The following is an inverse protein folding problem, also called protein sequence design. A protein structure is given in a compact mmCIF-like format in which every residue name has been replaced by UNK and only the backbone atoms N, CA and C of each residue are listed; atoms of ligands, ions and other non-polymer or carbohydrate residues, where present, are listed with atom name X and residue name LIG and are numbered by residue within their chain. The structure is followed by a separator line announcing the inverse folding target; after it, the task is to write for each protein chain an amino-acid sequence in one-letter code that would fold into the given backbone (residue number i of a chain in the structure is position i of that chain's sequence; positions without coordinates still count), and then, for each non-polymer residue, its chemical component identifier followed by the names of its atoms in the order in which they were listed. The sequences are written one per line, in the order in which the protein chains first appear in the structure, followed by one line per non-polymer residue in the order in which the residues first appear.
data_IF_903370383497
#
_entry.id   IF_903370383497
#
_cell.length_a   1.000
_cell.length_b   1.000
_cell.length_c   1.000
_cell.angle_alpha   90.00
_cell.angle_beta   90.00
_cell.angle_gamma   90.00
#
_symmetry.space_group_name_H-M   'P 1'
#
loop_
_entity.id
_entity.type
_entity.pdbx_description
1 polymer ?
#
# COMPACT_ATOMS: atom_id res chain seq x y z
N UNK A 1 -12.28 -30.30 50.08
CA UNK A 1 -12.76 -29.48 49.09
C UNK A 1 -13.64 -28.49 49.59
N UNK A 2 -14.83 -29.10 48.81
CA UNK A 2 -16.54 -29.52 48.56
C UNK A 2 -17.17 -28.88 49.90
N UNK A 3 -17.16 -29.53 51.41
CA UNK A 3 -17.34 -29.27 52.68
C UNK A 3 -16.92 -27.96 52.95
N UNK A 4 -15.52 -27.76 53.47
CA UNK A 4 -15.31 -26.53 53.70
C UNK A 4 -15.47 -25.11 52.88
N UNK A 5 -15.69 -25.39 51.71
CA UNK A 5 -16.20 -24.27 50.78
C UNK A 5 -17.25 -22.91 50.93
N UNK A 6 -18.21 -23.85 51.47
CA UNK A 6 -19.38 -22.31 52.40
C UNK A 6 -18.94 -22.12 53.41
N UNK A 7 -18.05 -22.31 54.03
CA UNK A 7 -17.68 -21.44 55.03
C UNK A 7 -16.46 -20.86 54.91
N UNK A 8 -15.15 -20.83 54.31
CA UNK A 8 -14.43 -20.44 53.57
C UNK A 8 -14.89 -18.75 52.79
N UNK A 9 -16.14 -19.33 52.08
CA UNK A 9 -16.56 -18.57 51.09
C UNK A 9 -17.22 -17.19 51.92
N UNK A 10 -18.15 -17.81 52.97
CA UNK A 10 -18.28 -16.69 53.80
C UNK A 10 -17.49 -15.99 54.16
N UNK A 11 -16.44 -16.75 55.19
CA UNK A 11 -15.53 -15.62 55.66
C UNK A 11 -14.72 -14.77 55.25
N UNK A 12 -14.04 -15.12 53.74
CA UNK A 12 -13.45 -14.03 52.78
C UNK A 12 -14.50 -13.34 52.27
N UNK A 13 -16.00 -13.39 52.51
CA UNK A 13 -16.78 -12.73 52.12
C UNK A 13 -17.31 -11.24 52.83
N UNK A 14 -17.12 -11.76 54.19
CA UNK A 14 -17.79 -11.25 55.21
C UNK A 14 -16.52 -10.11 55.77
N UNK A 15 -15.42 -9.94 55.41
CA UNK A 15 -14.62 -8.92 55.59
C UNK A 15 -15.00 -7.96 55.19
N UNK A 16 -15.65 -7.96 53.46
CA UNK A 16 -15.53 -7.15 52.89
C UNK A 16 -17.22 -6.31 53.17
N UNK A 17 -18.51 -7.17 52.99
CA UNK A 17 -19.75 -6.74 53.70
C UNK A 17 -20.36 -6.74 55.02
N UNK A 18 -20.56 -5.88 55.59
CA UNK A 18 -21.32 -5.70 56.80
C UNK A 18 -22.32 -6.54 56.62
N UNK A 19 -23.06 -6.99 55.59
CA UNK A 19 -24.34 -7.63 55.51
C UNK A 19 -24.30 -9.11 55.82
N UNK A 20 -24.93 -9.50 57.40
CA UNK A 20 -25.33 -10.31 58.11
C UNK A 20 -26.03 -11.11 57.44
N UNK A 21 -25.74 -11.70 55.91
CA UNK A 21 -27.29 -12.97 55.89
C UNK A 21 -26.70 -14.01 56.52
N UNK A 22 -27.43 -13.88 57.67
CA UNK A 22 -27.41 -15.03 58.48
C UNK A 22 -28.19 -16.40 57.51
N UNK A 23 -26.93 -16.85 57.40
CA UNK A 23 -27.44 -18.71 56.93
C UNK A 23 -26.67 -18.87 58.43
N UNK A 24 -27.64 -19.10 59.74
CA UNK A 24 -27.30 -19.25 61.35
C UNK A 24 -26.59 -21.21 61.45
N UNK A 25 -26.94 -21.57 60.16
CA UNK A 25 -26.88 -22.92 60.08
C UNK A 25 -24.94 -23.11 59.77
N UNK A 26 -24.73 -22.14 58.87
CA UNK A 26 -23.32 -22.70 58.70
C UNK A 26 -21.73 -22.49 60.04
N UNK A 27 -22.45 -20.96 60.16
CA UNK A 27 -21.55 -20.58 61.73
C UNK A 27 -21.47 -21.97 62.64
N UNK A 28 -22.62 -22.25 62.69
CA UNK A 28 -22.36 -23.62 63.79
C UNK A 28 -21.60 -24.75 63.39
N UNK A 29 -21.80 -25.19 62.25
CA UNK A 29 -21.02 -26.45 61.57
C UNK A 29 -19.74 -25.30 61.19
N UNK A 30 -19.26 -24.90 61.06
CA UNK A 30 -17.64 -24.09 60.69
C UNK A 30 -17.10 -23.71 62.24
N UNK A 31 -17.58 -23.85 63.39
CA UNK A 31 -17.50 -23.61 64.82
C UNK A 31 -16.70 -23.70 64.89
N UNK A 32 -16.50 -25.67 64.97
CA UNK A 32 -15.32 -26.49 65.47
C UNK A 32 -13.72 -26.78 64.78
N UNK A 33 -13.47 -25.49 63.63
CA UNK A 33 -12.70 -25.61 62.89
C UNK A 33 -11.49 -24.65 63.10
N UNK A 34 -10.08 -25.19 63.35
CA UNK A 34 -9.50 -23.96 63.33
C UNK A 34 -9.14 -23.17 62.17
N UNK A 35 -9.33 -22.25 61.85
CA UNK A 35 -9.17 -21.40 60.83
C UNK A 35 -8.25 -20.32 61.10
N UNK A 36 -6.77 -20.54 59.74
CA UNK A 36 -5.90 -19.83 59.71
C UNK A 36 -5.94 -18.83 58.42
N UNK A 37 -6.21 -17.10 58.29
CA UNK A 37 -6.14 -16.91 57.40
C UNK A 37 -4.79 -16.22 56.97
N UNK A 38 -4.19 -16.27 56.23
CA UNK A 38 -2.66 -16.17 55.97
C UNK A 38 -2.80 -15.37 54.54
N UNK A 39 -1.61 -14.15 54.32
CA UNK A 39 -1.68 -13.90 52.95
C UNK A 39 -1.29 -14.34 51.75
N UNK A 40 -0.42 -15.30 52.11
CA UNK A 40 0.21 -16.02 50.86
C UNK A 40 -0.11 -17.81 52.23
N UNK A 41 -0.60 -18.62 50.66
CA UNK A 41 -0.54 -20.26 51.22
C UNK A 41 1.14 -20.90 50.77
N UNK A 42 1.83 -21.22 51.79
CA UNK A 42 3.05 -21.64 51.31
C UNK A 42 3.11 -22.71 50.36
N UNK A 43 3.86 -22.82 49.73
CA UNK A 43 4.05 -23.95 48.28
C UNK A 43 4.22 -24.98 48.60
N UNK A 44 5.02 -25.46 49.64
CA UNK A 44 5.15 -26.37 50.17
C UNK A 44 3.83 -26.82 50.94
N UNK A 45 3.69 -28.24 50.66
CA UNK A 45 2.36 -28.61 51.10
C UNK A 45 2.87 -29.59 52.49
N UNK A 46 2.55 -29.60 53.68
CA UNK A 46 2.65 -30.14 55.00
C UNK A 46 2.62 -31.17 54.59
N UNK A 47 2.98 -32.22 55.33
CA UNK A 47 2.63 -34.07 54.96
C UNK A 47 0.96 -34.45 55.28
N UNK A 48 0.54 -34.79 54.49
CA UNK A 48 -0.83 -35.16 54.79
C UNK A 48 -1.99 -33.83 54.81
N UNK A 49 -1.09 -33.04 54.10
CA UNK A 49 -2.09 -31.57 54.05
C UNK A 49 -2.98 -31.47 52.59
N UNK A 50 -3.88 -31.00 52.23
CA UNK A 50 -4.32 -31.04 50.85
C UNK A 50 -4.80 -29.29 50.91
N UNK A 51 -4.34 -29.30 49.02
CA UNK A 51 -4.61 -27.75 49.07
C UNK A 51 -5.86 -28.01 47.67
N UNK A 52 -7.08 -27.09 48.56
CA UNK A 52 -8.37 -26.99 47.27
C UNK A 52 -8.18 -25.46 46.72
N UNK A 53 -8.49 -25.50 45.06
CA UNK A 53 -8.82 -24.18 44.61
C UNK A 53 -10.50 -23.98 44.09
N UNK A 54 -11.04 -22.75 44.93
CA UNK A 54 -12.68 -22.69 44.45
C UNK A 54 -12.62 -21.37 43.51
N UNK A 55 -13.42 -21.75 42.48
CA UNK A 55 -14.04 -20.35 41.49
C UNK A 55 -15.15 -20.00 42.66
N UNK A 56 -14.76 -18.55 42.70
CA UNK A 56 -15.66 -16.95 43.16
C UNK A 56 -15.89 -16.25 42.27
N UNK A 57 -17.41 -15.51 42.26
CA UNK A 57 -17.48 -14.97 41.35
C UNK A 57 -17.14 -14.26 40.22
N UNK A 58 -17.13 -15.09 39.20
CA UNK A 58 -16.84 -14.52 37.66
C UNK A 58 -15.33 -15.41 37.40
N UNK A 59 -14.24 -15.28 37.92
CA UNK A 59 -12.84 -15.62 37.19
C UNK A 59 -11.90 -15.80 38.45
N UNK A 60 -12.37 -15.05 39.94
CA UNK A 60 -11.61 -14.98 41.13
C UNK A 60 -11.42 -16.24 41.39
N UNK A 61 -10.79 -16.93 42.07
CA UNK A 61 -10.27 -17.95 42.67
C UNK A 61 -9.99 -17.89 44.33
N UNK A 62 -10.46 -18.62 45.36
CA UNK A 62 -9.67 -18.56 46.69
C UNK A 62 -9.03 -20.07 46.66
N UNK A 63 -7.42 -19.91 47.28
CA UNK A 63 -6.91 -21.10 47.65
C UNK A 63 -6.71 -21.27 49.42
N UNK A 64 -7.07 -22.83 49.61
CA UNK A 64 -6.89 -22.78 50.80
C UNK A 64 -6.06 -24.54 50.94
N UNK A 65 -5.90 -24.49 51.95
CA UNK A 65 -5.31 -26.26 52.83
C UNK A 65 -5.95 -26.33 54.08
N UNK A 66 -6.51 -27.76 53.62
CA UNK A 66 -6.96 -28.47 55.14
C UNK A 66 -5.87 -29.49 55.54
N UNK A 67 -5.53 -30.01 56.85
CA UNK A 67 -5.05 -30.97 57.50
C UNK A 67 -5.36 -31.60 58.83
N UNK A 68 -5.44 -32.60 58.90
CA UNK A 68 -5.42 -33.33 60.35
C UNK A 68 -4.97 -33.55 60.65
N UNK A 69 -5.25 -32.47 62.41
CA UNK A 69 -4.04 -33.64 63.38
C UNK A 69 -4.70 -34.24 64.56
N UNK A 70 -4.02 -34.65 65.26
CA UNK A 70 -4.95 -36.06 65.97
C UNK A 70 -6.00 -35.67 66.33
N UNK A 71 -7.26 -34.74 66.59
CA UNK A 71 -8.56 -34.50 66.81
C UNK A 71 -8.67 -33.25 66.53
N UNK A 72 -8.42 -32.49 65.50
CA UNK A 72 -8.50 -31.13 64.61
C UNK A 72 -8.36 -30.82 63.60
N UNK A 73 -9.20 -29.91 63.20
CA UNK A 73 -8.92 -29.97 61.53
C UNK A 73 -8.57 -27.96 61.39
N UNK A 74 -7.09 -28.47 60.83
CA UNK A 74 -6.36 -27.04 60.53
C UNK A 74 -6.87 -26.65 59.38
N UNK A 75 -6.90 -25.36 59.23
CA UNK A 75 -7.93 -24.65 57.77
C UNK A 75 -6.85 -23.32 57.60
N UNK A 76 -6.19 -23.31 56.45
CA UNK A 76 -5.73 -22.26 56.32
C UNK A 76 -5.96 -21.63 54.83
N UNK A 77 -6.76 -20.42 54.76
CA UNK A 77 -7.15 -20.11 53.93
C UNK A 77 -6.40 -18.32 53.68
N UNK A 78 -6.27 -18.43 51.98
CA UNK A 78 -6.02 -17.37 51.48
C UNK A 78 -6.77 -15.61 51.75
N UNK A 79 -6.21 -14.73 52.35
CA UNK A 79 -6.89 -13.81 53.03
C UNK A 79 -7.60 -13.10 51.15
N UNK A 80 -6.65 -13.40 50.62
CA UNK A 80 -6.97 -12.26 49.36
C UNK A 80 -7.52 -13.37 48.03
N UNK A 81 -8.67 -13.09 47.71
CA UNK A 81 -9.13 -13.97 46.31
C UNK A 81 -7.78 -13.44 44.80
N UNK A 82 -7.64 -14.28 44.72
CA UNK A 82 -6.36 -14.55 43.17
C UNK A 82 -7.56 -14.06 41.90
N UNK A 83 -7.60 -12.76 41.67
CA UNK A 83 -8.39 -12.64 40.92
C UNK A 83 -7.67 -12.46 39.14
N UNK A 84 -8.06 -12.64 38.23
CA UNK A 84 -7.21 -12.04 37.05
C UNK A 84 -7.41 -10.45 36.86
N UNK A 85 -6.29 -9.60 36.69
CA UNK A 85 -5.72 -8.71 36.49
C UNK A 85 -7.36 -8.16 35.35
N UNK A 86 -7.42 -6.99 35.21
CA UNK A 86 -8.22 -6.54 34.11
C UNK A 86 -7.12 -6.43 32.86
N UNK A 87 -7.66 -6.73 31.53
CA UNK A 87 -6.32 -6.10 30.37
C UNK A 87 -6.34 -4.69 30.04
N UNK A 88 -5.58 -4.33 30.50
CA UNK A 88 -5.10 -2.96 29.44
C UNK A 88 -5.76 -2.39 28.27
N UNK A 89 -7.01 -2.32 28.04
CA UNK A 89 -7.64 -2.13 26.95
C UNK A 89 -7.54 -0.91 26.23
N UNK A 90 -6.42 0.04 27.29
CA UNK A 90 -5.82 1.34 26.45
C UNK A 90 -5.10 1.23 25.28
N UNK A 91 -3.80 -0.11 25.81
CA UNK A 91 -2.74 -0.34 25.35
C UNK A 91 -3.05 -1.00 23.89
N UNK A 92 -4.07 -1.93 23.64
CA UNK A 92 -4.87 -3.27 22.97
C UNK A 92 -4.98 -2.33 22.00
N UNK A 93 -5.89 -1.15 22.23
CA UNK A 93 -6.48 0.48 21.23
C UNK A 93 -5.50 0.91 20.20
N UNK A 94 -4.19 1.20 21.25
CA UNK A 94 -3.15 2.08 20.56
C UNK A 94 -2.60 0.71 19.57
N UNK A 95 -2.17 -0.17 20.22
CA UNK A 95 -1.81 -1.72 19.33
C UNK A 95 -2.63 -1.46 17.96
N UNK A 96 -3.80 -2.11 18.12
CA UNK A 96 -4.18 -2.07 16.53
C UNK A 96 -4.73 -0.92 16.00
N UNK A 97 -5.12 0.79 16.04
CA UNK A 97 -4.93 1.95 15.66
C UNK A 97 -3.69 1.87 14.99
N UNK A 98 -1.99 1.80 15.74
CA UNK A 98 -1.07 1.71 15.33
C UNK A 98 -1.06 0.57 13.74
N UNK A 99 -1.35 -0.23 14.12
CA UNK A 99 -0.91 -1.65 12.99
C UNK A 99 -1.85 -0.86 11.54
N UNK A 100 -3.02 -0.65 11.83
CA UNK A 100 -3.98 -0.16 10.84
C UNK A 100 -3.38 0.84 9.85
N UNK A 101 -2.57 1.89 10.82
CA UNK A 101 -2.09 2.93 9.83
C UNK A 101 -0.89 2.48 9.45
N UNK A 102 0.19 1.80 10.48
CA UNK A 102 1.00 1.40 9.54
C UNK A 102 1.29 0.55 7.83
N UNK A 103 -0.20 -0.56 8.44
CA UNK A 103 -0.42 -1.01 7.07
C UNK A 103 -0.72 -0.34 5.94
N UNK A 104 -1.37 0.56 6.24
CA UNK A 104 -1.83 1.63 4.94
C UNK A 104 -1.17 2.51 4.40
N UNK A 105 0.20 2.65 5.77
CA UNK A 105 1.35 3.21 4.79
C UNK A 105 2.01 2.55 3.63
N UNK A 106 2.10 1.08 4.46
CA UNK A 106 2.93 -0.04 3.42
C UNK A 106 2.48 -0.11 2.04
N UNK A 107 1.32 -0.23 2.56
CA UNK A 107 -0.06 -0.28 1.09
C UNK A 107 0.18 0.75 0.31
N UNK A 108 0.43 1.91 0.73
CA UNK A 108 0.49 3.39 -0.22
C UNK A 108 1.70 3.26 -0.84
N UNK A 109 3.08 2.80 0.21
CA UNK A 109 3.94 2.68 -0.56
C UNK A 109 3.51 1.81 -1.86
N UNK A 110 3.49 0.34 -1.77
CA UNK A 110 3.78 -0.45 -2.47
C UNK A 110 2.65 -0.23 -3.75
N UNK A 111 1.82 0.47 -4.06
CA UNK A 111 0.58 1.20 -4.65
C UNK A 111 1.12 2.13 -5.64
N UNK A 112 2.10 3.17 -4.83
CA UNK A 112 2.62 4.38 -5.39
C UNK A 112 4.50 3.33 -6.32
N UNK A 113 5.02 2.78 -5.97
CA UNK A 113 5.95 2.21 -6.70
C UNK A 113 5.28 1.32 -7.55
N UNK A 114 3.81 1.04 -7.62
CA UNK A 114 3.75 0.18 -8.94
C UNK A 114 3.03 0.70 -9.78
N UNK A 115 2.16 1.91 -9.51
CA UNK A 115 1.92 2.77 -10.41
C UNK A 115 3.10 3.54 -10.87
N UNK A 116 3.70 4.00 -10.48
CA UNK A 116 5.41 4.93 -10.65
C UNK A 116 5.87 4.04 -11.85
N UNK A 117 5.67 3.19 -11.72
CA UNK A 117 6.44 2.09 -12.65
C UNK A 117 5.59 1.71 -13.88
N UNK A 118 4.05 2.06 -13.88
CA UNK A 118 3.22 1.78 -15.12
C UNK A 118 3.25 3.14 -15.55
N UNK A 119 3.15 4.08 -15.15
CA UNK A 119 3.42 5.83 -15.59
C UNK A 119 4.68 5.82 -16.15
N UNK A 120 5.88 5.49 -15.95
CA UNK A 120 7.16 5.46 -16.48
C UNK A 120 6.81 4.57 -17.71
N UNK A 121 6.79 3.11 -17.87
CA UNK A 121 6.46 2.51 -19.29
C UNK A 121 5.83 2.94 -20.21
N UNK A 122 4.55 3.54 -19.82
CA UNK A 122 3.36 4.01 -20.78
C UNK A 122 3.90 5.27 -21.75
N UNK A 123 4.97 6.26 -20.19
CA UNK A 123 5.93 7.00 -20.69
C UNK A 123 6.55 7.26 -21.85
N UNK A 124 7.49 6.29 -21.58
CA UNK A 124 8.63 5.45 -22.38
C UNK A 124 8.03 5.22 -23.46
N UNK A 125 7.08 4.60 -23.77
CA UNK A 125 6.62 4.33 -24.98
C UNK A 125 5.58 5.39 -25.73
N UNK A 126 4.93 6.27 -25.37
CA UNK A 126 4.55 7.71 -25.88
C UNK A 126 5.69 8.18 -26.52
N UNK A 127 6.97 8.66 -25.53
CA UNK A 127 8.10 9.57 -26.25
C UNK A 127 8.47 9.15 -27.31
N UNK A 128 8.62 7.10 -27.45
CA UNK A 128 9.08 6.56 -28.84
C UNK A 128 8.16 6.80 -29.91
N UNK A 129 6.86 6.91 -29.76
CA UNK A 129 6.09 7.10 -30.80
C UNK A 129 6.22 8.65 -30.97
N UNK A 130 5.84 9.62 -30.64
CA UNK A 130 6.24 10.77 -30.72
C UNK A 130 7.68 10.83 -31.64
N UNK A 131 8.61 10.62 -31.10
CA UNK A 131 9.87 10.40 -32.12
C UNK A 131 9.42 10.37 -33.13
N UNK A 132 9.06 8.95 -33.26
CA UNK A 132 8.65 8.57 -34.61
C UNK A 132 7.52 8.87 -35.72
N UNK A 133 7.15 9.80 -35.11
CA UNK A 133 5.74 10.61 -35.39
C UNK A 133 6.72 12.22 -36.05
N UNK A 134 7.55 12.19 -35.34
CA UNK A 134 8.65 13.45 -35.63
C UNK A 134 9.50 12.96 -37.13
N UNK A 135 10.07 11.97 -37.12
CA UNK A 135 10.77 11.40 -38.36
C UNK A 135 9.65 11.39 -39.82
N UNK A 136 8.19 10.87 -39.34
CA UNK A 136 8.04 10.95 -40.84
C UNK A 136 7.37 12.49 -41.57
N UNK A 137 8.04 13.43 -40.99
CA UNK A 137 7.50 14.47 -41.34
C UNK A 137 8.48 14.81 -42.35
N UNK A 138 9.00 14.54 -43.10
CA UNK A 138 10.40 15.31 -43.35
C UNK A 138 10.44 14.86 -45.15
N UNK A 139 9.68 13.95 -45.56
CA UNK A 139 9.07 13.67 -47.31
C UNK A 139 8.25 12.41 -47.13
N UNK A 140 7.23 12.72 -47.50
CA UNK A 140 6.36 12.11 -48.69
C UNK A 140 7.02 11.23 -49.71
N UNK A 141 7.07 9.72 -49.73
CA UNK A 141 7.59 9.00 -50.73
C UNK A 141 6.65 9.53 -52.07
N UNK A 142 5.52 9.97 -51.93
CA UNK A 142 4.16 10.04 -53.17
C UNK A 142 4.68 11.36 -53.43
N UNK A 143 5.39 12.14 -52.96
CA UNK A 143 4.87 13.85 -53.17
C UNK A 143 6.49 14.33 -54.36
N UNK A 144 5.44 14.82 -55.62
CA UNK A 144 6.32 15.33 -56.11
C UNK A 144 6.39 16.44 -56.97
N UNK A 145 7.31 17.35 -56.59
CA UNK A 145 7.02 18.85 -56.69
C UNK A 145 6.28 19.54 -58.34
N UNK A 146 5.79 20.17 -58.17
CA UNK A 146 5.07 20.08 -59.04
C UNK A 146 5.51 21.44 -60.12
N UNK A 147 7.25 21.46 -60.33
CA UNK A 147 7.30 22.22 -60.96
C UNK A 147 8.96 21.59 -61.80
N UNK A 148 8.41 21.81 -63.11
CA UNK A 148 8.93 21.29 -64.33
C UNK A 148 10.16 21.91 -64.59
N UNK A 149 11.67 22.13 -64.33
CA UNK A 149 12.62 22.86 -64.89
C UNK A 149 12.76 21.92 -65.78
N UNK A 150 12.46 23.15 -66.92
CA UNK A 150 12.73 22.88 -68.67
C UNK A 150 13.93 23.59 -69.28
N UNK A 151 15.30 23.08 -69.61
CA UNK A 151 16.43 23.45 -69.87
C UNK A 151 15.83 23.48 -71.40
N UNK A 152 15.89 25.01 -72.00
CA UNK A 152 15.90 25.56 -72.85
C UNK A 152 17.04 25.00 -74.18
N UNK A 153 16.71 24.13 -75.06
CA UNK A 153 17.95 23.76 -75.68
C UNK A 153 18.71 24.72 -76.47
N UNK A 154 17.99 26.12 -76.50
CA UNK A 154 18.23 27.10 -77.36
C UNK A 154 19.72 28.02 -76.67
N UNK A 155 19.51 28.12 -75.48
CA UNK A 155 20.50 28.81 -75.14
C UNK A 155 21.56 28.76 -75.23
N UNK A 156 22.30 27.75 -75.45
CA UNK A 156 23.62 26.96 -76.32
C UNK A 156 23.88 27.91 -78.00
N UNK A 157 23.05 28.12 -78.97
CA UNK A 157 23.11 28.03 -79.86
C UNK A 157 23.89 29.68 -80.05
N UNK A 158 24.56 29.72 -80.65
CA UNK A 158 25.26 31.02 -81.29
C UNK A 158 24.57 31.10 -82.35
N UNK A 159 22.93 32.18 -82.19
CA UNK A 159 22.30 33.15 -83.48
C UNK A 159 23.73 33.85 -83.81
N UNK A 160 23.94 33.94 -84.92
CA UNK A 160 24.85 34.71 -85.76
C UNK A 160 23.72 35.68 -85.90
N UNK A 161 22.94 36.56 -85.47
CA UNK A 161 22.15 37.99 -85.67
C UNK A 161 23.35 38.45 -87.04
N UNK A 162 22.48 38.06 -88.34
CA UNK A 162 22.99 38.77 -89.02
C UNK A 162 22.30 40.14 -89.20
N UNK A 163 23.02 41.54 -88.53
CA UNK A 163 22.31 42.75 -88.60
C UNK A 163 22.58 43.15 -90.20
N UNK A 164 21.33 43.46 -90.55
CA UNK A 164 20.71 44.02 -91.59
C UNK A 164 21.31 45.17 -91.48
N UNK A 165 22.40 45.75 -91.74
CA UNK A 165 22.51 47.58 -92.13
C UNK A 165 22.23 48.83 -93.32
N UNK A 166 20.81 49.21 -92.53
CA UNK A 166 20.08 50.18 -93.00
C UNK A 166 20.98 51.34 -92.92
N UNK A 167 20.90 52.30 -94.17
CA UNK A 167 21.94 53.11 -94.01
C UNK A 167 20.84 54.64 -94.34
N UNK A 168 20.48 55.50 -93.53
CA UNK A 168 19.51 56.16 -93.67
C UNK A 168 20.83 57.45 -94.73
N UNK A 169 19.91 58.34 -95.43
CA UNK A 169 20.20 59.62 -96.13
C UNK A 169 18.50 60.39 -96.22
N UNK A 170 18.15 61.09 -95.37
CA UNK A 170 17.49 61.58 -95.33
C UNK A 170 16.04 60.88 -95.32
N UNK A 171 15.00 61.32 -95.64
CA UNK A 171 13.49 60.82 -95.42
C UNK A 171 12.73 59.66 -96.16
N UNK A 172 13.58 58.62 -96.57
CA UNK A 172 13.36 57.18 -97.33
C UNK A 172 14.24 56.03 -97.21
N UNK A 173 13.51 55.19 -96.77
CA UNK A 173 13.82 53.78 -96.45
C UNK A 173 14.02 52.94 -97.72
N UNK A 174 15.09 52.23 -98.60
CA UNK A 174 14.94 51.50 -99.72
C UNK A 174 15.49 49.77 -99.10
N UNK A 175 14.35 48.79 -98.66
CA UNK A 175 14.92 47.90 -98.77
C UNK A 175 15.69 46.99 -100.39
N UNK A 176 16.52 46.80 -100.02
CA UNK A 176 17.18 45.77 -101.36
C UNK A 176 16.61 44.21 -101.69
N UNK A 177 16.10 44.29 -102.32
CA UNK A 177 15.23 43.10 -102.93
C UNK A 177 15.69 41.77 -102.20
N UNK A 178 14.93 40.86 -102.40
CA UNK A 178 15.49 38.85 -101.96
C UNK A 178 15.44 37.89 -103.16
N UNK A 179 15.99 36.95 -103.19
CA UNK A 179 16.24 36.23 -101.98
C UNK A 179 17.30 34.65 -102.38
N UNK A 180 17.69 34.09 -101.55
CA UNK A 180 16.92 32.30 -102.40
C UNK A 180 17.77 31.52 -101.01
N UNK A 181 16.43 30.64 -100.72
CA UNK A 181 16.31 29.52 -99.91
C UNK A 181 17.37 28.71 -100.71
N UNK A 182 18.37 27.57 -100.37
CA UNK A 182 18.44 26.29 -100.93
C UNK A 182 18.22 25.47 -99.59
N UNK A 183 17.18 24.84 -99.18
CA UNK A 183 16.72 23.42 -98.69
C UNK A 183 17.97 22.42 -99.06
N UNK A 184 18.91 21.88 -98.13
CA UNK A 184 18.92 20.33 -98.57
C UNK A 184 18.72 19.64 -96.84
N UNK A 185 17.90 18.06 -97.25
CA UNK A 185 17.85 17.24 -96.38
C UNK A 185 18.45 16.55 -95.88
N UNK A 186 18.66 15.64 -95.16
CA UNK A 186 18.87 14.12 -94.48
C UNK A 186 19.67 13.81 -93.70
N UNK A 187 19.39 13.51 -92.51
CA UNK A 187 20.03 12.16 -91.71
C UNK A 187 20.93 11.45 -92.53
N UNK A 188 21.93 10.54 -92.03
CA UNK A 188 22.10 9.34 -91.29
C UNK A 188 23.37 9.24 -91.12
N UNK A 189 23.33 8.63 -89.73
CA UNK A 189 24.40 7.38 -89.52
C UNK A 189 25.94 7.84 -89.11
#
# INVERSE_FOLDING_TARGET
CDEFRPCIEHLILDEKNNTFNNNFNISEKCGNLDIQLVDALEEILPEGAKRCRNLVDGDCTINFMYSYDDQTIMLTAEKKKSCPEPPNILGLIIGIVGSIILAGIVSLIIWKLVTTIHDKNEYAKFEKERENMKWSRHENPLYKPGTSTFTNPQYGRNSQRQSVKYTKEGDQLKMDEEPKETETVMDSK
#
